data_IF_632806606358
#
_entry.id   IF_632806606358
#
_cell.length_a   1.000
_cell.length_b   1.000
_cell.length_c   1.000
_cell.angle_alpha   90.00
_cell.angle_beta   90.00
_cell.angle_gamma   90.00
#
_symmetry.space_group_name_H-M   'P 1'
#
loop_
_entity.id
_entity.type
_entity.pdbx_description
1 polymer ?
#
# COMPACT_ATOMS: atom_id res chain seq x y z
N UNK A 1 -17.87 18.69 -15.41
CA UNK A 1 -18.11 18.45 -14.18
C UNK A 1 -17.87 16.95 -13.66
N UNK A 2 -16.16 16.57 -13.50
CA UNK A 2 -16.23 15.01 -12.50
C UNK A 2 -16.09 14.93 -11.70
N UNK A 3 -17.46 14.26 -10.93
CA UNK A 3 -17.23 13.83 -9.64
C UNK A 3 -16.39 12.88 -9.25
N UNK A 4 -15.06 13.78 -8.43
CA UNK A 4 -13.56 12.68 -7.96
C UNK A 4 -14.61 11.91 -6.71
N UNK A 5 -14.86 10.38 -6.93
CA UNK A 5 -15.10 10.45 -5.20
C UNK A 5 -13.57 9.80 -4.42
N UNK A 6 -13.76 11.26 -3.45
CA UNK A 6 -12.50 10.78 -2.60
C UNK A 6 -13.10 9.52 -1.93
N UNK A 7 -13.23 8.72 -1.33
CA UNK A 7 -13.55 7.90 -0.43
C UNK A 7 -12.25 8.40 1.20
N UNK A 8 -12.20 8.93 1.75
CA UNK A 8 -11.66 8.84 3.11
C UNK A 8 -11.55 7.48 3.88
N UNK A 9 -11.49 6.34 3.69
CA UNK A 9 -12.14 5.39 5.03
C UNK A 9 -11.07 5.39 6.21
N UNK A 10 -12.32 6.60 6.86
CA UNK A 10 -11.56 6.25 8.47
C UNK A 10 -11.86 5.44 9.12
N UNK A 11 -10.85 4.76 9.33
CA UNK A 11 -11.20 3.04 10.31
C UNK A 11 -11.08 3.42 11.39
N UNK A 12 -12.18 3.53 12.02
CA UNK A 12 -12.96 3.36 13.51
C UNK A 12 -11.86 2.15 14.20
N UNK A 13 -10.51 2.46 14.96
CA UNK A 13 -10.22 1.25 15.52
C UNK A 13 -10.46 1.75 17.10
N UNK A 14 -11.18 0.22 17.56
CA UNK A 14 -11.55 0.73 18.92
C UNK A 14 -10.43 0.16 19.42
N UNK A 15 -9.31 0.58 20.21
CA UNK A 15 -8.32 0.64 21.24
C UNK A 15 -8.59 -0.14 22.71
N UNK A 16 -8.73 -1.68 22.81
CA UNK A 16 -8.71 -2.40 23.40
C UNK A 16 -7.55 -1.90 24.67
N UNK A 17 -7.98 -1.04 25.41
CA UNK A 17 -7.23 -0.55 26.78
C UNK A 17 -6.14 -1.88 27.49
N UNK A 18 -4.99 -2.12 27.25
CA UNK A 18 -4.19 -3.04 27.68
C UNK A 18 -4.06 -2.84 29.20
N UNK A 19 -3.71 -3.38 30.00
CA UNK A 19 -3.65 -3.34 31.47
C UNK A 19 -2.28 -3.25 31.60
N UNK A 20 -1.57 -2.27 32.13
CA UNK A 20 0.00 -1.71 32.20
C UNK A 20 1.14 -2.41 32.86
N UNK A 21 0.45 -3.68 33.22
CA UNK A 21 1.64 -4.04 34.85
C UNK A 21 1.36 -5.82 34.45
N UNK A 22 1.37 -6.02 33.71
CA UNK A 22 2.45 -7.49 33.46
C UNK A 22 2.39 -7.87 31.54
N UNK A 23 3.53 -8.31 31.58
CA UNK A 23 4.10 -9.20 30.60
C UNK A 23 4.71 -9.58 29.99
N UNK A 24 5.83 -10.34 29.93
CA UNK A 24 7.22 -10.75 29.47
C UNK A 24 8.06 -10.72 28.63
N UNK A 25 9.30 -11.11 27.84
CA UNK A 25 9.84 -11.20 26.37
C UNK A 25 8.81 -12.11 25.72
N UNK A 26 7.97 -12.54 25.63
CA UNK A 26 7.32 -13.12 24.25
C UNK A 26 7.13 -12.62 23.22
N UNK A 27 8.07 -13.68 22.50
CA UNK A 27 7.86 -13.20 20.85
C UNK A 27 6.67 -12.75 20.36
N UNK A 28 7.18 -11.60 19.60
CA UNK A 28 6.01 -10.76 19.08
C UNK A 28 4.95 -11.58 18.00
N UNK A 29 3.60 -11.95 19.16
CA UNK A 29 2.59 -12.26 18.04
C UNK A 29 2.54 -11.62 16.78
N UNK A 30 2.40 -12.04 15.39
CA UNK A 30 2.11 -11.41 14.29
C UNK A 30 0.61 -10.73 14.58
N UNK A 31 0.61 -9.21 14.84
CA UNK A 31 -0.77 -8.68 14.90
C UNK A 31 -1.26 -7.98 12.82
N UNK A 32 -2.00 -8.97 12.53
CA UNK A 32 -2.87 -8.75 11.54
C UNK A 32 -3.56 -8.10 11.77
N UNK A 33 -3.85 -6.45 11.45
CA UNK A 33 -5.01 -5.68 11.28
C UNK A 33 -5.28 -5.78 9.86
N UNK A 34 -6.83 -6.39 9.73
CA UNK A 34 -7.88 -5.98 8.37
C UNK A 34 -7.94 -4.15 8.05
N UNK A 35 -7.78 -3.97 7.31
CA UNK A 35 -8.66 -3.07 7.13
C UNK A 35 -9.02 -3.31 5.37
N UNK A 36 -10.61 -3.00 5.47
CA UNK A 36 -11.59 -3.45 4.33
C UNK A 36 -12.03 -2.03 3.87
N UNK A 37 -11.51 -1.78 2.45
CA UNK A 37 -11.93 -0.67 1.83
C UNK A 37 -13.43 -1.06 0.80
N UNK A 38 -14.42 -0.93 1.35
CA UNK A 38 -15.47 -1.47 0.82
C UNK A 38 -15.98 -2.77 -0.11
N UNK A 39 -15.34 -3.94 1.13
CA UNK A 39 -15.05 -5.08 0.52
C UNK A 39 -14.02 -5.44 -0.48
N UNK A 40 -13.66 -4.08 -1.43
CA UNK A 40 -12.76 -4.50 -2.13
C UNK A 40 -11.43 -5.06 -2.12
N UNK A 41 -10.99 -4.80 -1.18
CA UNK A 41 -9.39 -5.70 -0.68
C UNK A 41 -9.71 -5.77 0.87
N UNK A 42 -8.75 -6.51 0.96
CA UNK A 42 -8.27 -6.62 2.83
C UNK A 42 -6.87 -5.98 2.75
N UNK A 43 -5.82 -5.37 3.86
CA UNK A 43 -5.10 -5.01 4.01
C UNK A 43 -4.48 -5.96 5.23
N UNK A 44 -3.74 -7.02 4.87
CA UNK A 44 -3.15 -7.54 6.25
C UNK A 44 -1.69 -6.88 6.61
N UNK A 45 -1.25 -6.72 7.94
CA UNK A 45 -0.04 -5.71 8.07
C UNK A 45 0.91 -7.33 9.12
N UNK A 46 2.13 -7.81 8.49
CA UNK A 46 3.09 -8.50 9.78
C UNK A 46 3.97 -7.32 10.17
N UNK A 47 4.30 -7.95 11.47
CA UNK A 47 5.21 -7.51 12.09
C UNK A 47 5.28 -5.79 12.66
N UNK A 48 4.26 -5.21 12.79
CA UNK A 48 3.94 -3.60 13.64
C UNK A 48 4.67 -3.47 14.94
N UNK A 49 6.07 -3.79 14.70
CA UNK A 49 7.35 -3.00 16.07
C UNK A 49 7.76 -1.70 15.26
N UNK A 50 7.85 -0.90 15.64
CA UNK A 50 8.19 0.42 15.62
C UNK A 50 10.14 0.39 14.75
N UNK A 51 10.52 1.08 13.94
CA UNK A 51 11.81 0.72 13.33
C UNK A 51 12.03 -0.54 12.68
N UNK A 52 10.92 -1.73 12.59
CA UNK A 52 11.05 -2.99 12.45
C UNK A 52 10.58 -3.31 10.82
N UNK A 53 11.29 -3.84 9.62
CA UNK A 53 10.45 -4.27 8.52
C UNK A 53 9.26 -4.84 8.57
N UNK A 54 7.92 -4.39 8.37
CA UNK A 54 6.78 -4.58 8.13
C UNK A 54 6.48 -5.16 6.66
N UNK A 55 5.66 -6.35 6.63
CA UNK A 55 4.79 -6.41 5.04
C UNK A 55 3.78 -6.43 5.27
N UNK A 56 3.29 -5.71 4.14
CA UNK A 56 1.72 -4.97 4.19
C UNK A 56 0.80 -5.79 2.76
N UNK A 57 -0.06 -6.61 3.09
CA UNK A 57 -0.64 -7.95 2.01
C UNK A 57 -1.96 -7.09 1.95
N UNK A 58 -1.74 -6.78 0.55
CA UNK A 58 -3.30 -6.38 -0.42
C UNK A 58 -3.77 -7.52 -0.59
N UNK A 59 -4.93 -7.92 -0.67
CA UNK A 59 -5.79 -9.41 -1.00
C UNK A 59 -7.06 -8.39 -1.66
N UNK A 60 -7.08 -8.88 -3.33
CA UNK A 60 -8.34 -8.13 -3.50
C UNK A 60 -9.60 -9.43 -3.60
N UNK A 61 -10.55 -8.73 -2.56
CA UNK A 61 -11.74 -9.67 -2.20
C UNK A 61 -12.96 -9.62 -3.40
N UNK A 62 -12.69 -9.02 -4.80
CA UNK A 62 -13.81 -8.81 -5.61
C UNK A 62 -12.72 -8.44 -6.71
N UNK A 63 -13.67 -8.78 -8.08
CA UNK A 63 -12.82 -8.48 -9.15
C UNK A 63 -12.51 -6.67 -9.22
N UNK A 64 -11.33 -6.47 -10.09
CA UNK A 64 -11.67 -5.14 -10.21
C UNK A 64 -11.32 -4.81 -11.88
N UNK A 65 -12.42 -4.27 -12.44
CA UNK A 65 -12.60 -3.45 -13.86
C UNK A 65 -11.20 -2.08 -13.84
N UNK A 66 -10.19 -2.49 -14.83
CA UNK A 66 -9.59 -1.61 -15.31
C UNK A 66 -9.46 -1.13 -16.57
N UNK A 67 -9.48 0.26 -16.91
CA UNK A 67 -9.15 0.96 -17.90
C UNK A 67 -7.55 1.93 -18.48
N UNK A 68 -8.59 2.59 -19.83
CA UNK A 68 -6.96 3.09 -20.04
C UNK A 68 -6.50 3.94 -19.27
N UNK A 69 -5.15 4.59 -19.08
CA UNK A 69 -4.80 5.74 -18.47
C UNK A 69 -5.03 6.40 -17.50
N UNK A 70 -4.31 7.45 -17.42
CA UNK A 70 -5.05 8.79 -16.32
C UNK A 70 -5.81 9.45 -17.24
N UNK A 71 -7.12 9.77 -17.13
CA UNK A 71 -7.30 9.61 -15.36
C UNK A 71 -8.45 9.07 -15.34
N UNK A 72 -8.73 7.91 -16.11
CA UNK A 72 -9.69 6.59 -15.71
C UNK A 72 -9.28 5.18 -15.47
N UNK A 73 -8.08 5.49 -14.68
CA UNK A 73 -7.77 4.24 -13.99
C UNK A 73 -8.53 4.54 -12.59
N UNK A 74 -8.21 2.57 -12.24
CA UNK A 74 -8.78 2.53 -11.06
C UNK A 74 -7.49 2.84 -9.86
N UNK A 75 -7.87 3.67 -8.66
CA UNK A 75 -6.84 3.79 -7.89
C UNK A 75 -7.02 4.04 -6.45
N UNK A 76 -6.61 3.00 -5.95
CA UNK A 76 -6.57 3.35 -4.63
C UNK A 76 -5.85 4.13 -3.34
N UNK A 77 -6.31 4.91 -2.50
CA UNK A 77 -5.35 5.57 -1.49
C UNK A 77 -5.43 4.67 -0.22
N UNK A 78 -4.41 4.35 -0.09
CA UNK A 78 -3.47 3.25 1.22
C UNK A 78 -3.07 4.07 2.47
N UNK A 79 -3.19 4.70 3.51
CA UNK A 79 -2.95 4.79 5.03
C UNK A 79 -1.79 3.58 5.54
N UNK A 80 -0.95 3.70 4.98
CA UNK A 80 0.02 2.70 5.25
C UNK A 80 0.40 2.56 7.42
N UNK A 81 0.55 3.75 7.88
CA UNK A 81 0.20 4.03 9.05
C UNK A 81 -1.36 3.18 9.37
N UNK A 82 -2.54 3.93 9.04
CA UNK A 82 -3.37 3.41 9.64
C UNK A 82 -3.61 1.86 9.47
N UNK A 83 -2.96 1.82 8.59
CA UNK A 83 -2.95 -0.21 7.94
C UNK A 83 -2.44 -0.88 9.14
N UNK A 84 -1.18 0.01 9.68
CA UNK A 84 -0.50 -0.50 10.47
C UNK A 84 -0.96 -0.47 12.37
N UNK A 85 -1.94 0.45 12.27
CA UNK A 85 -2.23 0.66 13.77
C UNK A 85 -1.37 2.24 14.04
N UNK A 86 -0.34 2.72 13.86
CA UNK A 86 0.49 3.22 13.90
C UNK A 86 0.53 5.33 13.61
N UNK A 87 0.85 6.18 14.62
CA UNK A 87 1.21 7.51 14.31
C UNK A 87 1.93 7.76 12.48
N UNK A 88 1.57 8.33 12.02
CA UNK A 88 2.09 9.08 10.76
C UNK A 88 3.31 9.22 10.90
N UNK A 89 4.13 8.20 10.47
CA UNK A 89 5.74 8.23 10.73
C UNK A 89 5.88 8.19 8.58
N UNK A 90 7.08 8.78 8.07
CA UNK A 90 7.66 8.53 7.36
C UNK A 90 7.95 7.19 6.93
N UNK A 91 7.42 6.37 5.65
CA UNK A 91 7.85 4.79 5.48
C UNK A 91 9.00 4.39 4.15
N UNK A 92 9.48 3.89 4.57
CA UNK A 92 10.70 3.14 3.03
C UNK A 92 9.92 2.25 2.95
N UNK A 93 9.34 2.34 1.24
CA UNK A 93 9.26 1.17 0.34
C UNK A 93 10.43 0.71 -0.59
N UNK A 94 10.63 -0.54 0.11
CA UNK A 94 11.85 -1.42 -0.45
C UNK A 94 11.80 -2.58 -1.41
N UNK A 95 10.25 -3.34 -0.62
CA UNK A 95 9.93 -4.77 -1.88
C UNK A 95 8.81 -4.72 -1.87
N UNK A 96 8.42 -5.18 -2.74
CA UNK A 96 7.34 -5.90 -3.68
C UNK A 96 7.39 -7.01 -4.41
N UNK A 97 6.58 -7.71 -3.41
CA UNK A 97 5.84 -9.41 -3.94
C UNK A 97 4.62 -9.12 -4.65
N UNK A 98 3.88 -10.14 -5.52
CA UNK A 98 2.92 -10.36 -5.81
C UNK A 98 2.51 -11.29 -6.56
N UNK A 99 1.56 -12.23 -6.76
CA UNK A 99 0.50 -13.42 -6.95
C UNK A 99 -0.58 -12.27 -7.70
N UNK A 100 -0.73 -12.66 -9.27
CA UNK A 100 -1.75 -11.69 -9.61
C UNK A 100 -2.78 -12.50 -10.86
N UNK A 101 -3.70 -12.69 -10.53
CA UNK A 101 -4.50 -13.10 -11.68
C UNK A 101 -5.61 -12.08 -12.30
N UNK A 102 -5.24 -12.10 -13.52
CA UNK A 102 -5.35 -10.98 -14.42
C UNK A 102 -6.27 -11.30 -16.17
N UNK A 103 -6.86 -10.47 -16.44
CA UNK A 103 -7.45 -10.55 -17.85
C UNK A 103 -7.59 -9.43 -18.89
N UNK A 104 -6.60 -9.74 -19.53
CA UNK A 104 -6.71 -8.96 -20.87
C UNK A 104 -7.98 -8.95 -21.78
N UNK A 105 -8.96 -8.21 -21.49
CA UNK A 105 -9.72 -8.19 -23.20
C UNK A 105 -9.83 -7.95 -24.16
N UNK A 106 -10.20 -8.54 -25.12
CA UNK A 106 -9.74 -8.83 -26.64
C UNK A 106 -10.30 -6.93 -27.52
N UNK A 107 -9.43 -6.41 -27.84
CA UNK A 107 -8.17 -6.55 -28.27
C UNK A 107 -6.77 -6.20 -27.35
N UNK A 108 -7.40 -5.54 -26.41
CA UNK A 108 -6.17 -5.32 -25.32
C UNK A 108 -5.20 -6.76 -24.81
N UNK A 109 -4.30 -6.41 -24.60
CA UNK A 109 -2.76 -7.46 -24.13
C UNK A 109 -2.51 -7.42 -22.43
N UNK A 110 -2.28 -8.71 -22.29
CA UNK A 110 -1.84 -8.72 -20.75
C UNK A 110 -0.50 -8.18 -20.73
N UNK A 111 0.65 -8.00 -21.64
CA UNK A 111 1.61 -6.99 -21.46
C UNK A 111 1.34 -5.44 -21.41
N UNK A 112 0.12 -5.37 -21.56
CA UNK A 112 0.05 -3.45 -21.16
C UNK A 112 -0.58 -3.51 -20.12
N UNK A 113 -1.30 -4.60 -18.87
CA UNK A 113 -1.48 -4.60 -18.04
C UNK A 113 -0.69 -3.62 -17.03
N UNK A 114 -0.60 -2.59 -16.48
CA UNK A 114 0.45 -1.93 -15.34
C UNK A 114 -0.29 -1.64 -13.66
N UNK A 115 0.48 -1.89 -12.94
CA UNK A 115 -0.23 -1.67 -11.76
C UNK A 115 1.53 -0.68 -10.99
N UNK A 116 0.71 0.47 -10.96
CA UNK A 116 1.34 1.48 -10.01
C UNK A 116 1.28 1.58 -9.14
N UNK A 117 2.54 1.89 -7.83
CA UNK A 117 2.47 2.26 -6.88
C UNK A 117 3.40 4.43 -6.46
N UNK A 118 2.58 4.76 -6.18
CA UNK A 118 3.07 6.41 -6.32
C UNK A 118 2.87 7.05 -5.02
N UNK A 119 3.40 7.75 -4.12
CA UNK A 119 3.29 9.02 -2.99
C UNK A 119 2.21 9.75 -3.49
N UNK A 120 0.93 9.96 -2.74
CA UNK A 120 -0.13 10.88 -2.71
C UNK A 120 0.02 11.97 -3.98
N UNK A 121 1.21 12.53 -3.98
CA UNK A 121 1.27 13.52 -4.95
C UNK A 121 1.88 13.59 -6.49
N UNK A 122 1.95 11.81 -6.59
CA UNK A 122 2.43 11.25 -7.45
C UNK A 122 4.22 11.63 -8.10
N UNK A 123 4.76 12.31 -7.10
CA UNK A 123 6.18 12.52 -7.57
C UNK A 123 7.42 12.12 -7.56
N UNK A 124 7.07 10.25 -6.66
CA UNK A 124 7.97 9.72 -6.61
C UNK A 124 6.74 8.16 -6.65
N UNK A 125 7.36 7.18 -6.94
CA UNK A 125 7.05 5.90 -7.02
C UNK A 125 7.89 4.71 -8.11
N UNK A 126 6.98 3.42 -8.33
CA UNK A 126 7.50 2.63 -9.48
C UNK A 126 6.10 2.49 -10.39
N UNK A 127 6.81 1.44 -11.47
CA UNK A 127 5.12 0.92 -11.76
C UNK A 127 5.95 -0.72 -12.20
N UNK A 128 5.46 -1.60 -12.19
CA UNK A 128 5.79 -2.92 -12.94
C UNK A 128 4.43 -3.61 -13.99
N UNK A 129 5.24 -4.34 -14.78
CA UNK A 129 4.43 -5.08 -15.88
C UNK A 129 3.83 -6.65 -15.41
N UNK A 130 3.25 -7.19 -14.81
CA UNK A 130 3.27 -8.06 -13.75
C UNK A 130 3.41 -9.62 -15.59
N UNK A 131 3.09 -8.96 -16.58
CA UNK A 131 2.99 -10.28 -17.93
C UNK A 131 4.12 -9.49 -18.90
N UNK A 132 4.31 -10.13 -19.69
CA UNK A 132 5.27 -10.11 -21.27
C UNK A 132 5.03 -10.43 -22.45
N UNK A 133 3.28 -10.97 -22.23
CA UNK A 133 2.74 -12.12 -22.85
C UNK A 133 1.35 -10.83 -24.04
N UNK A 134 2.21 -10.81 -25.44
CA UNK A 134 1.11 -10.03 -26.11
C UNK A 134 -0.20 -10.33 -26.97
N UNK A 135 -0.83 -11.33 -26.10
CA UNK A 135 -2.43 -11.68 -26.42
C UNK A 135 -3.18 -11.39 -25.07
N UNK A 136 -4.36 -11.22 -25.92
CA UNK A 136 -5.68 -11.46 -24.46
C UNK A 136 -5.65 -12.59 -24.27
N UNK A 137 -6.78 -13.11 -23.29
CA UNK A 137 -6.61 -13.99 -22.18
C UNK A 137 -7.02 -13.93 -20.76
N UNK A 138 -6.61 -14.69 -20.46
CA UNK A 138 -6.28 -14.73 -19.01
C UNK A 138 -4.58 -15.17 -18.27
N UNK A 139 -4.40 -14.81 -17.28
CA UNK A 139 -2.96 -15.16 -16.85
C UNK A 139 -2.64 -15.02 -15.31
N UNK A 140 -2.03 -15.98 -14.85
CA UNK A 140 -1.54 -15.75 -13.15
C UNK A 140 -0.41 -15.44 -13.50
N UNK A 141 0.24 -14.28 -12.66
CA UNK A 141 1.52 -13.91 -12.91
C UNK A 141 1.96 -13.86 -11.31
N UNK A 142 3.45 -14.10 -10.88
CA UNK A 142 4.08 -14.62 -9.54
C UNK A 142 5.07 -14.26 -10.16
N UNK A 143 5.65 -12.68 -8.67
CA UNK A 143 7.17 -12.40 -8.53
C UNK A 143 8.36 -13.88 -8.50
N UNK A 144 7.17 -14.69 -7.79
CA UNK A 144 8.20 -16.12 -7.27
C UNK A 144 8.82 -15.64 -5.77
N UNK A 145 9.07 -14.41 -5.19
CA UNK A 145 9.38 -14.05 -3.89
C UNK A 145 9.22 -12.40 -4.18
N UNK A 146 9.74 -11.85 -3.09
CA UNK A 146 9.93 -10.25 -2.37
C UNK A 146 11.28 -10.03 -3.61
N UNK A 147 10.60 -9.04 -4.19
CA UNK A 147 11.71 -8.43 -5.21
C UNK A 147 12.13 -6.99 -4.65
N UNK A 148 13.12 -7.63 -5.03
CA UNK A 148 14.23 -6.22 -3.93
C UNK A 148 13.98 -4.44 -5.01
N UNK A 149 13.40 -3.58 -4.47
CA UNK A 149 13.59 -2.60 -5.16
C UNK A 149 14.79 -1.54 -4.93
N UNK A 150 15.53 -1.61 -3.87
CA UNK A 150 16.31 -0.96 -3.88
C UNK A 150 17.90 -1.07 -4.74
N UNK A 151 17.68 -2.53 -4.83
CA UNK A 151 18.84 -3.32 -6.20
C UNK A 151 18.34 -2.65 -7.65
N UNK A 152 17.13 -2.14 -7.56
CA UNK A 152 16.41 -1.81 -8.98
C UNK A 152 16.29 -0.28 -8.65
N UNK A 153 16.77 0.34 -7.58
CA UNK A 153 16.68 1.71 -7.82
C UNK A 153 15.20 2.42 -7.93
N UNK A 154 14.63 1.62 -7.59
CA UNK A 154 12.60 1.93 -7.48
C UNK A 154 12.09 2.11 -6.25
N UNK A 155 13.12 1.63 -4.67
CA UNK A 155 12.63 2.25 -3.84
C UNK A 155 12.29 3.32 -3.33
N UNK A 156 11.21 4.06 -2.78
CA UNK A 156 11.30 5.55 -2.31
C UNK A 156 10.52 5.85 -1.04
N UNK A 157 10.49 6.90 -0.59
CA UNK A 157 10.05 7.15 0.59
C UNK A 157 8.48 7.96 0.90
N UNK A 158 8.00 7.69 1.53
CA UNK A 158 6.32 8.67 1.94
C UNK A 158 6.49 9.14 2.92
N UNK A 159 5.97 10.58 2.78
CA UNK A 159 4.99 11.74 3.77
C UNK A 159 4.67 12.25 3.43
N UNK A 160 3.01 12.23 4.02
CA UNK A 160 2.72 11.06 5.41
C UNK A 160 2.67 9.69 4.02
N UNK A 161 2.80 8.72 5.06
CA UNK A 161 2.77 7.43 4.45
C UNK A 161 1.17 6.87 3.44
N UNK A 162 1.53 7.61 2.72
CA UNK A 162 0.34 7.43 1.82
C UNK A 162 0.89 6.94 0.42
N UNK A 163 0.17 6.00 0.22
CA UNK A 163 0.62 5.30 -1.22
C UNK A 163 -0.72 5.38 -2.32
N UNK A 164 -0.52 5.79 -3.62
CA UNK A 164 -1.45 5.26 -4.30
C UNK A 164 -1.59 4.21 -5.42
N UNK A 165 -1.96 3.21 -5.43
CA UNK A 165 -2.35 1.85 -6.06
C UNK A 165 -3.29 2.03 -7.06
N UNK A 166 -2.21 2.29 -8.26
CA UNK A 166 -2.95 2.59 -9.43
C UNK A 166 -3.31 1.32 -10.50
N UNK A 167 -3.96 0.91 -11.11
CA UNK A 167 -4.46 -0.53 -12.01
C UNK A 167 -5.29 0.32 -13.20
N UNK A 168 -3.94 -0.09 -14.34
CA UNK A 168 -4.05 0.77 -15.89
C UNK A 168 -3.93 0.44 -17.22
N UNK A 169 -4.31 0.43 -17.94
CA UNK A 169 -3.41 -0.26 -19.29
C UNK A 169 -2.97 0.67 -20.19
N UNK A 170 -2.12 0.61 -20.72
CA UNK A 170 -1.20 1.56 -21.98
C UNK A 170 -1.68 1.83 -22.41
N UNK A 171 -2.97 1.22 -23.50
CA UNK A 171 -3.17 1.01 -24.78
C UNK A 171 -4.75 1.45 -24.88
N UNK A 172 -5.41 2.26 -25.36
CA UNK A 172 -6.36 2.44 -25.49
C UNK A 172 -7.61 1.64 -26.26
N UNK A 173 -8.00 0.56 -26.34
CA UNK A 173 -8.81 -0.17 -27.49
C UNK A 173 -9.83 -0.02 -26.93
N UNK A 174 -10.49 0.07 -26.27
CA UNK A 174 -12.29 0.62 -26.35
C UNK A 174 -12.27 1.78 -25.78
N UNK A 175 -11.67 2.79 -26.43
CA UNK A 175 -11.97 4.42 -26.15
C UNK A 175 -12.82 4.82 -25.20
N UNK A 176 -11.99 4.21 -23.58
CA UNK A 176 -12.62 4.60 -22.30
C UNK A 176 -12.94 3.15 -21.73
N UNK A 177 -13.07 2.21 -22.44
CA UNK A 177 -14.17 1.20 -21.85
C UNK A 177 -13.09 0.49 -20.70
N UNK A 178 -13.45 -0.51 -20.65
CA UNK A 178 -12.99 -1.97 -19.47
C UNK A 178 -12.20 -2.51 -20.71
N UNK A 179 -10.55 -2.15 -20.52
CA UNK A 179 -9.37 -2.68 -21.11
C UNK A 179 -9.33 -4.36 -20.52
N UNK A 180 -9.71 -4.77 -18.73
CA UNK A 180 -9.29 -5.51 -18.23
C UNK A 180 -10.22 -6.09 -16.84
N UNK A 181 -9.55 -7.08 -16.69
CA UNK A 181 -10.18 -7.28 -15.10
C UNK A 181 -9.26 -7.78 -14.48
N UNK A 182 -8.59 -7.51 -12.80
CA UNK A 182 -8.08 -8.25 -11.74
C UNK A 182 -8.70 -8.95 -11.31
N UNK A 183 -8.54 -10.71 -11.34
CA UNK A 183 -9.67 -10.94 -10.22
C UNK A 183 -9.49 -11.13 -8.42
N UNK A 184 -10.61 -11.26 -7.89
CA UNK A 184 -10.54 -11.50 -6.92
C UNK A 184 -9.58 -12.64 -6.95
N UNK A 185 -8.76 -12.27 -4.83
CA UNK A 185 -7.85 -13.54 -4.64
C UNK A 185 -6.18 -13.20 -4.78
N UNK A 186 -6.40 -12.09 -6.40
CA UNK A 186 -5.07 -11.24 -6.09
C UNK A 186 -4.38 -11.04 -5.29
N UNK A 187 -3.39 -10.81 -4.64
CA UNK A 187 -2.59 -10.45 -3.30
C UNK A 187 -0.84 -9.61 -3.96
N UNK A 188 -0.86 -8.84 -3.55
CA UNK A 188 0.35 -7.59 -3.86
C UNK A 188 0.67 -7.77 -1.85
N UNK A 189 2.02 -7.68 -2.11
CA UNK A 189 2.62 -7.56 -0.56
C UNK A 189 4.01 -6.81 -0.73
N UNK A 190 4.18 -5.06 -0.08
CA UNK A 190 5.15 -4.44 0.03
C UNK A 190 5.99 -4.70 1.24
N UNK A 191 7.19 -4.90 0.91
CA UNK A 191 8.18 -4.88 2.12
C UNK A 191 8.32 -2.82 2.60
N UNK A 192 8.03 -2.75 4.03
CA UNK A 192 7.62 -1.40 4.39
C UNK A 192 8.51 -1.31 5.74
N UNK A 193 9.82 -0.42 5.43
CA UNK A 193 10.32 0.17 6.78
C UNK A 193 9.93 1.87 7.21
N UNK A 194 8.89 1.49 8.29
CA UNK A 194 8.75 2.41 9.10
C UNK A 194 9.77 3.60 9.89
N UNK A 195 9.73 4.62 9.23
CA UNK A 195 10.98 5.39 10.34
C UNK A 195 10.64 6.55 11.03
N UNK A 196 10.96 5.72 12.57
CA UNK A 196 10.52 6.42 13.59
C UNK A 196 11.21 7.76 13.68
N UNK A 197 10.25 9.14 14.28
CA UNK A 197 10.29 10.56 14.22
C UNK A 197 11.79 10.17 15.14
N UNK A 198 12.48 11.30 14.55
CA UNK A 198 13.26 11.89 15.42
C UNK A 198 12.93 11.51 17.09
N UNK A 199 13.89 11.17 17.63
CA UNK A 199 13.91 11.37 19.11
C UNK A 199 14.32 12.85 19.65
N UNK A 200 14.59 13.89 18.86
CA UNK A 200 14.49 14.96 18.83
C UNK A 200 13.00 15.97 19.56
N UNK A 201 12.04 15.49 18.96
CA UNK A 201 10.83 15.79 19.08
C UNK A 201 10.01 15.63 20.55
N UNK A 202 10.44 13.83 21.15
CA UNK A 202 10.56 13.77 22.34
C UNK A 202 11.26 14.52 23.32
N UNK A 203 12.73 14.83 22.88
CA UNK A 203 13.64 15.72 23.56
C UNK A 203 13.38 16.91 23.66
N UNK A 204 12.31 17.54 22.71
CA UNK A 204 12.29 19.29 22.89
C UNK A 204 10.84 19.13 23.22
N UNK A 205 10.20 18.63 23.95
CA UNK A 205 8.84 18.35 24.60
C UNK A 205 9.41 17.70 25.90
N UNK A 206 10.24 17.27 26.39
CA UNK A 206 11.02 17.13 28.15
C UNK A 206 11.43 18.37 28.19
N UNK A 207 12.80 18.82 27.10
CA UNK A 207 13.26 19.86 27.49
C UNK A 207 12.39 21.21 28.16
N UNK A 208 11.47 21.19 26.89
CA UNK A 208 10.51 22.68 27.15
C UNK A 208 9.45 21.82 28.54
N UNK A 209 9.33 21.16 29.16
CA UNK A 209 8.44 21.35 30.47
C UNK A 209 9.49 20.87 31.35
N UNK A 210 10.70 20.86 31.57
CA UNK A 210 12.10 21.05 32.15
C UNK A 210 12.14 22.48 32.56
N UNK A 211 11.93 23.39 31.01
CA UNK A 211 12.13 24.43 31.12
C UNK A 211 11.14 25.58 31.69
N UNK A 212 10.21 25.00 31.55
CA UNK A 212 8.62 25.47 32.14
C UNK A 212 8.40 24.93 33.96
N UNK A 213 9.15 24.02 34.54
CA UNK A 213 9.95 23.86 35.93
C UNK A 213 10.27 24.75 36.41
N UNK A 214 11.71 25.09 35.91
CA UNK A 214 12.31 26.11 36.51
C UNK A 214 11.89 27.53 36.26
N UNK A 215 10.83 27.71 35.97
CA UNK A 215 10.45 29.01 35.93
C UNK A 215 9.41 29.33 36.84
N UNK A 216 9.27 28.10 37.87
CA UNK A 216 8.31 28.25 39.37
C UNK A 216 9.22 28.13 40.18
#
# INVERSE_FOLDING_TARGET
MMKRVALAVAALVTAAHADPNTQPNTAATPHTQVVNADNLFSISVSNTRNGTPANIRITFLQDINYTYGFPNAVAFNIDLAAAAGWIPEPAHIYGLEWDLTHTALSPSWLSEFRIEFTDKDMTTGFSINPSSTNTPGTETNTSGGLVDLISLGHDFYVQPPHILLTLWDTVDDFGGGVEGILHAGSTMTLAVKFIPAPSTLTLLCIGSVAAMRRRR
#
